data_IF_220870196190
#
_entry.id   IF_220870196190
#
_cell.length_a   1.000
_cell.length_b   1.000
_cell.length_c   1.000
_cell.angle_alpha   90.00
_cell.angle_beta   90.00
_cell.angle_gamma   90.00
#
_symmetry.space_group_name_H-M   'P 1'
#
loop_
_entity.id
_entity.type
_entity.pdbx_description
1 polymer ?
#
# COMPACT_ATOMS: atom_id res chain seq x y z
N UNK A 1 -6.44 -8.34 -26.81
CA UNK A 1 -5.79 -9.07 -25.76
C UNK A 1 -5.69 -8.24 -24.87
N UNK A 2 -6.68 -7.03 -24.24
CA UNK A 2 -6.23 -6.04 -23.40
C UNK A 2 -6.65 -6.69 -21.77
N UNK A 3 -7.29 -7.11 -21.19
CA UNK A 3 -8.31 -7.44 -20.43
C UNK A 3 -7.53 -8.28 -19.62
N UNK A 4 -6.32 -9.13 -19.74
CA UNK A 4 -5.56 -9.86 -18.63
C UNK A 4 -4.63 -9.36 -18.25
N UNK A 5 -4.11 -7.88 -18.66
CA UNK A 5 -2.94 -6.61 -17.95
C UNK A 5 -3.60 -6.21 -16.97
N UNK A 6 -5.43 -5.57 -17.15
CA UNK A 6 -5.70 -5.06 -15.74
C UNK A 6 -5.64 -5.94 -14.42
N UNK A 7 -5.82 -7.27 -14.30
CA UNK A 7 -5.67 -8.06 -13.45
C UNK A 7 -4.49 -8.30 -12.97
N UNK A 8 -3.86 -8.23 -13.69
CA UNK A 8 -2.26 -8.20 -12.81
C UNK A 8 -2.04 -7.11 -11.71
N UNK A 9 -2.29 -5.77 -12.46
CA UNK A 9 -2.12 -4.62 -12.51
C UNK A 9 -2.84 -4.43 -10.76
N UNK A 10 -3.93 -4.45 -10.82
CA UNK A 10 -4.98 -5.02 -9.72
C UNK A 10 -4.48 -5.44 -8.62
N UNK A 11 -3.85 -6.75 -8.92
CA UNK A 11 -2.92 -7.53 -8.06
C UNK A 11 -1.87 -7.23 -7.12
N UNK A 12 -1.32 -6.43 -8.09
CA UNK A 12 0.29 -5.71 -7.60
C UNK A 12 -0.53 -4.66 -7.15
N UNK A 13 -1.42 -4.20 -7.21
CA UNK A 13 -1.64 -2.96 -6.25
C UNK A 13 -2.45 -3.29 -5.14
N UNK A 14 -3.01 -4.40 -5.20
CA UNK A 14 -3.46 -4.76 -3.61
C UNK A 14 -2.24 -5.40 -2.70
N UNK A 15 -0.97 -6.05 -2.95
CA UNK A 15 0.18 -6.20 -2.30
C UNK A 15 0.60 -5.08 -1.80
N UNK A 16 0.51 -4.74 -2.68
CA UNK A 16 1.10 -2.77 -2.35
C UNK A 16 0.65 -2.30 -1.47
N UNK A 17 -0.48 -2.04 -1.24
CA UNK A 17 -1.35 -1.61 -0.16
C UNK A 17 -1.22 -2.45 0.91
N UNK A 18 -1.31 -3.77 0.85
CA UNK A 18 -1.59 -5.12 2.13
C UNK A 18 -0.14 -4.96 2.92
N UNK A 19 0.88 -4.80 2.08
CA UNK A 19 2.61 -5.00 2.55
C UNK A 19 2.25 -3.61 4.23
N UNK A 20 2.73 -2.35 3.65
CA UNK A 20 2.28 -1.60 5.22
C UNK A 20 1.55 -2.31 5.99
N UNK A 21 -0.04 -2.47 5.93
CA UNK A 21 -1.14 -2.88 6.69
C UNK A 21 -0.59 -4.28 7.82
N UNK A 22 0.17 -4.85 6.88
CA UNK A 22 0.57 -6.70 7.55
C UNK A 22 1.95 -6.18 8.39
N UNK A 23 2.61 -5.50 7.97
CA UNK A 23 3.63 -4.92 8.86
C UNK A 23 3.09 -4.52 10.21
N UNK A 24 2.54 -3.13 10.40
CA UNK A 24 1.73 -2.93 11.74
C UNK A 24 1.22 -3.94 12.26
N UNK A 25 0.38 -4.59 11.70
CA UNK A 25 -0.37 -6.09 11.80
C UNK A 25 0.63 -6.65 13.07
N UNK A 26 1.59 -7.06 12.34
CA UNK A 26 2.99 -7.98 12.66
C UNK A 26 3.26 -7.36 13.75
N UNK A 27 3.75 -6.05 13.73
CA UNK A 27 4.82 -5.27 14.99
C UNK A 27 3.46 -5.52 16.20
N UNK A 28 2.53 -4.73 16.26
CA UNK A 28 1.29 -5.46 17.25
C UNK A 28 1.58 -6.68 17.76
N UNK A 29 1.66 -8.08 16.78
CA UNK A 29 1.57 -8.71 17.54
C UNK A 29 2.80 -9.27 18.11
N UNK A 30 3.73 -9.00 17.94
CA UNK A 30 5.34 -8.68 18.44
C UNK A 30 5.47 -8.17 19.28
N UNK A 31 4.20 -7.76 20.02
CA UNK A 31 4.25 -6.54 21.29
C UNK A 31 5.13 -5.30 20.91
N UNK A 32 5.53 -4.78 19.69
CA UNK A 32 6.02 -3.55 19.52
C UNK A 32 4.46 -2.16 20.40
N UNK A 33 5.84 -1.38 20.38
CA UNK A 33 5.51 0.09 21.02
C UNK A 33 5.08 0.85 19.73
N UNK A 34 3.63 0.58 18.50
CA UNK A 34 3.32 1.56 17.74
C UNK A 34 2.90 3.12 18.47
N UNK A 35 4.45 3.62 18.16
CA UNK A 35 4.24 4.90 18.26
C UNK A 35 3.72 5.83 16.91
N UNK A 36 3.39 7.25 17.18
CA UNK A 36 2.88 7.79 16.30
C UNK A 36 2.96 8.11 14.81
N UNK A 37 4.98 8.09 15.12
CA UNK A 37 5.51 7.79 13.68
C UNK A 37 5.25 6.83 12.95
N UNK A 38 5.19 5.67 13.67
CA UNK A 38 4.75 4.64 12.85
C UNK A 38 3.67 4.59 12.13
N UNK A 39 2.61 5.67 12.21
CA UNK A 39 1.01 5.93 11.67
C UNK A 39 1.60 7.18 10.74
N UNK A 40 2.35 7.82 10.84
CA UNK A 40 2.90 8.98 9.80
C UNK A 40 3.71 8.21 8.83
N UNK A 41 4.52 7.29 8.91
CA UNK A 41 5.32 6.45 7.61
C UNK A 41 4.36 5.68 6.75
N UNK A 42 3.18 4.80 7.62
CA UNK A 42 2.68 4.28 6.96
C UNK A 42 1.31 5.07 6.15
N UNK A 43 0.93 6.44 6.65
CA UNK A 43 -0.08 7.53 6.08
C UNK A 43 1.30 7.61 4.78
N UNK A 44 2.43 8.31 4.81
CA UNK A 44 3.41 8.37 3.88
C UNK A 44 3.24 7.26 2.51
N UNK A 45 3.55 6.23 3.11
CA UNK A 45 3.78 5.06 2.31
C UNK A 45 2.34 4.96 1.43
N UNK A 46 1.07 4.71 2.24
CA UNK A 46 0.18 4.51 1.65
C UNK A 46 -0.20 5.74 0.61
N UNK A 47 -0.16 6.78 0.96
CA UNK A 47 -0.04 8.23 0.18
C UNK A 47 0.14 7.94 -1.43
N UNK A 48 1.63 7.38 -1.03
CA UNK A 48 2.89 7.28 -2.45
C UNK A 48 2.67 6.46 -2.78
N UNK A 49 2.00 5.60 -2.63
CA UNK A 49 1.52 4.12 -3.25
C UNK A 49 0.38 4.31 -3.98
N UNK A 50 -0.49 5.40 -3.73
CA UNK A 50 -2.11 5.85 -4.19
C UNK A 50 -1.59 7.16 -5.33
N UNK A 51 -0.51 7.71 -4.91
CA UNK A 51 -0.48 8.70 -6.17
C UNK A 51 0.41 8.07 -7.27
N UNK A 52 0.96 7.01 -6.83
CA UNK A 52 1.54 6.28 -8.36
C UNK A 52 0.35 5.28 -8.81
N UNK A 53 -0.29 5.01 -7.96
CA UNK A 53 -1.58 3.97 -8.56
C UNK A 53 -2.77 5.25 -9.21
N UNK A 54 -3.02 6.08 -8.31
CA UNK A 54 -3.40 6.88 -9.17
C UNK A 54 -3.26 7.95 -10.90
N UNK A 55 -3.25 6.36 -11.75
CA UNK A 55 -2.82 6.80 -13.31
C UNK A 55 -3.33 8.45 -13.28
N UNK A 56 -1.98 8.71 -13.76
CA UNK A 56 -2.21 10.43 -14.24
C UNK A 56 -3.11 10.08 -15.39
N UNK A 57 -4.52 11.53 -14.76
CA UNK A 57 -5.16 11.79 -16.01
C UNK A 57 -4.96 12.19 -17.06
N UNK A 58 -3.95 12.33 -17.93
CA UNK A 58 -2.94 12.64 -18.97
C UNK A 58 -3.38 11.99 -20.23
N UNK A 59 -4.58 12.76 -20.65
CA UNK A 59 -4.55 12.79 -22.43
C UNK A 59 -3.52 12.73 -22.88
#
# INVERSE_FOLDING_TARGET
>A
NKLISRSSAIFASSVTYLIPIFAIFWGVLDGEKITAYHLIGMFIILSGVYLVNKKSPTK
#
